data_IF_335992957797
#
_entry.id   IF_335992957797
#
_cell.length_a   1.000
_cell.length_b   1.000
_cell.length_c   1.000
_cell.angle_alpha   90.00
_cell.angle_beta   90.00
_cell.angle_gamma   90.00
#
_symmetry.space_group_name_H-M   'P 1'
#
loop_
_entity.id
_entity.type
_entity.pdbx_description
1 polymer ?
#
# COMPACT_ATOMS: atom_id res chain seq x y z
N UNK A 1 -25.64 1.96 8.52
CA UNK A 1 -24.34 2.37 9.90
C UNK A 1 -22.83 2.62 8.69
N UNK A 2 -22.55 3.37 9.30
CA UNK A 2 -21.21 3.83 8.10
C UNK A 2 -20.14 2.99 9.15
N UNK A 3 -19.78 1.85 8.32
CA UNK A 3 -18.75 1.33 8.82
C UNK A 3 -17.07 2.49 8.56
N UNK A 4 -16.84 2.87 9.42
CA UNK A 4 -15.75 3.63 9.54
C UNK A 4 -14.56 3.07 9.70
N UNK A 5 -14.19 2.22 8.95
CA UNK A 5 -12.76 1.29 9.19
C UNK A 5 -11.86 2.36 9.19
N UNK A 6 -11.13 2.40 10.30
CA UNK A 6 -10.04 3.12 10.06
C UNK A 6 -8.52 2.46 10.49
N UNK A 7 -8.60 2.02 9.41
CA UNK A 7 -6.97 0.97 9.19
C UNK A 7 -6.20 1.30 8.47
N UNK A 8 -4.96 1.01 9.16
CA UNK A 8 -3.74 1.09 7.68
C UNK A 8 -2.81 0.12 7.79
N UNK A 9 -3.17 -0.51 6.73
CA UNK A 9 -2.47 -1.58 5.95
C UNK A 9 -1.08 -1.95 5.78
N UNK A 10 -0.21 -2.73 5.95
CA UNK A 10 1.17 -2.52 5.67
C UNK A 10 0.89 -4.41 5.18
N UNK A 11 1.51 -5.06 4.39
CA UNK A 11 1.82 -6.52 3.65
C UNK A 11 2.62 -6.79 2.52
N UNK A 12 3.24 -7.41 3.68
CA UNK A 12 4.55 -8.44 2.61
C UNK A 12 5.26 -9.48 3.75
N UNK A 13 6.23 -9.42 2.58
CA UNK A 13 7.09 -10.62 3.23
C UNK A 13 8.31 -9.81 4.06
N UNK A 14 8.10 -10.19 5.88
CA UNK A 14 9.13 -9.22 6.84
C UNK A 14 10.05 -9.33 6.42
N UNK A 15 11.18 -8.36 5.72
CA UNK A 15 12.12 -8.70 4.95
C UNK A 15 12.87 -7.40 5.13
N UNK A 16 14.14 -7.32 5.41
CA UNK A 16 14.65 -5.42 5.95
C UNK A 16 15.66 -4.92 4.65
N UNK A 17 16.11 -5.93 4.01
CA UNK A 17 17.00 -5.56 2.51
C UNK A 17 16.06 -5.05 1.40
N UNK A 18 14.87 -5.24 1.38
CA UNK A 18 13.73 -5.01 0.07
C UNK A 18 12.31 -4.09 1.00
N UNK A 19 11.56 -4.55 1.46
CA UNK A 19 10.58 -4.69 1.86
C UNK A 19 10.25 -3.50 2.89
N UNK A 20 11.38 -3.45 3.54
CA UNK A 20 11.40 -2.46 5.08
C UNK A 20 10.68 -2.05 5.86
N UNK A 21 9.41 -3.29 6.02
CA UNK A 21 8.76 -3.31 7.44
C UNK A 21 8.89 -2.21 8.24
N UNK A 22 10.61 -2.53 8.69
CA UNK A 22 10.72 -1.25 9.94
C UNK A 22 10.09 -0.25 9.75
N UNK A 23 10.20 0.45 8.57
CA UNK A 23 9.94 2.20 8.63
C UNK A 23 8.61 2.52 8.74
N UNK A 24 7.55 1.00 8.48
CA UNK A 24 6.07 1.38 9.16
C UNK A 24 5.89 1.59 10.65
N UNK A 25 6.60 0.82 11.30
CA UNK A 25 6.87 1.41 12.87
C UNK A 25 7.48 2.60 13.38
N UNK A 26 8.35 3.06 11.98
CA UNK A 26 9.15 4.60 12.49
C UNK A 26 8.08 5.62 12.18
N UNK A 27 7.20 5.78 10.98
CA UNK A 27 5.98 6.10 11.07
C UNK A 27 4.83 6.08 11.72
N UNK A 28 4.36 4.98 12.06
CA UNK A 28 3.25 4.91 13.27
C UNK A 28 3.68 5.65 14.80
N UNK A 29 5.12 5.50 15.04
CA UNK A 29 5.73 6.39 15.98
C UNK A 29 4.88 7.12 16.39
N UNK A 30 5.48 8.17 14.79
CA UNK A 30 4.93 9.77 14.75
C UNK A 30 3.41 9.81 14.71
N UNK A 31 2.53 8.40 14.29
CA UNK A 31 0.97 8.97 13.84
C UNK A 31 0.29 8.69 15.69
N UNK A 32 0.72 7.74 16.14
CA UNK A 32 -0.29 6.61 17.14
C UNK A 32 -1.07 7.71 17.56
N UNK A 33 -0.71 9.32 18.12
CA UNK A 33 -1.28 10.10 19.35
C UNK A 33 -1.93 10.66 18.61
N UNK A 34 -1.76 11.27 17.34
CA UNK A 34 -2.51 12.08 16.68
C UNK A 34 -3.72 11.25 15.99
N UNK A 35 -3.58 9.72 15.96
CA UNK A 35 -4.81 9.07 14.78
C UNK A 35 -4.83 8.19 16.17
N UNK A 36 -5.80 8.26 17.42
CA UNK A 36 -6.25 7.29 18.57
C UNK A 36 -7.12 6.28 18.08
N UNK A 37 -8.12 6.34 16.78
CA UNK A 37 -9.39 5.77 16.65
C UNK A 37 -8.59 4.56 15.23
N UNK A 38 -7.42 4.55 14.93
CA UNK A 38 -7.03 4.16 14.03
C UNK A 38 -6.31 2.98 14.68
N UNK A 39 -5.51 2.15 13.85
CA UNK A 39 -4.73 0.83 13.88
C UNK A 39 -3.70 0.63 12.62
N UNK A 40 -2.86 0.36 13.22
CA UNK A 40 -1.51 -0.35 12.55
C UNK A 40 -1.59 -1.74 12.38
N UNK A 41 -2.14 -2.61 11.18
CA UNK A 41 -2.01 -4.09 10.53
C UNK A 41 -0.60 -4.46 9.73
N UNK A 42 -0.01 -5.29 10.38
CA UNK A 42 0.71 -5.43 9.22
C UNK A 42 0.72 -7.33 9.41
N UNK A 43 0.55 -7.27 7.73
CA UNK A 43 0.16 -9.19 7.29
C UNK A 43 1.26 -9.52 6.53
N UNK A 44 1.81 -10.84 7.43
CA UNK A 44 2.85 -11.06 7.17
C UNK A 44 3.61 -11.87 7.42
N UNK A 45 5.10 -12.52 7.17
CA UNK A 45 5.98 -13.24 8.35
C UNK A 45 7.04 -13.16 7.03
N UNK A 46 8.42 -13.29 8.31
CA UNK A 46 9.21 -13.68 7.07
C UNK A 46 10.38 -13.52 8.19
N UNK A 47 11.78 -13.90 7.81
CA UNK A 47 12.99 -13.95 8.75
C UNK A 47 13.10 -12.76 10.12
N UNK A 48 12.43 -11.70 10.10
CA UNK A 48 12.57 -10.44 10.66
C UNK A 48 11.61 -10.35 11.55
N UNK A 49 10.54 -11.25 11.76
CA UNK A 49 9.28 -11.64 12.39
C UNK A 49 9.11 -10.92 13.92
N UNK A 50 10.16 -11.08 14.64
CA UNK A 50 10.64 -11.21 15.98
C UNK A 50 10.88 -9.97 16.43
N UNK A 51 11.91 -9.30 15.43
CA UNK A 51 13.02 -8.28 15.49
C UNK A 51 11.63 -7.00 15.20
N UNK A 52 10.94 -7.53 14.47
CA UNK A 52 10.00 -6.44 14.51
C UNK A 52 8.76 -6.25 15.32
N UNK A 53 8.30 -7.43 16.17
CA UNK A 53 7.64 -6.87 17.50
C UNK A 53 8.56 -6.61 18.68
N UNK A 54 9.86 -6.72 18.77
CA UNK A 54 11.08 -6.35 19.16
C UNK A 54 11.11 -4.76 19.33
N UNK A 55 11.08 -4.30 18.25
CA UNK A 55 11.37 -2.87 17.63
C UNK A 55 9.30 -1.98 18.33
N UNK A 56 8.95 -2.73 17.70
CA UNK A 56 7.31 -2.14 18.37
C UNK A 56 7.16 -1.53 19.63
N UNK A 57 7.83 -2.96 20.26
CA UNK A 57 7.65 -2.69 21.73
C UNK A 57 8.82 -2.16 22.51
N UNK A 58 10.28 -1.79 21.76
CA UNK A 58 10.88 -0.84 21.98
C UNK A 58 10.38 0.51 21.85
N UNK A 59 9.81 0.62 20.91
CA UNK A 59 9.48 2.38 20.66
C UNK A 59 7.96 2.56 20.86
N UNK A 60 7.49 1.43 22.31
CA UNK A 60 6.49 1.61 22.94
C UNK A 60 5.26 2.12 21.87
N UNK A 61 4.85 1.23 21.05
CA UNK A 61 3.87 1.18 20.37
C UNK A 61 2.41 0.55 20.26
N UNK A 62 1.34 1.79 20.04
CA UNK A 62 -0.02 0.70 20.63
C UNK A 62 -0.72 0.68 19.47
N UNK A 63 -1.61 -0.05 19.64
CA UNK A 63 -2.66 -0.57 18.14
C UNK A 63 -1.81 -1.14 17.15
N UNK A 64 -0.92 -2.23 17.19
CA UNK A 64 -0.25 -2.58 15.98
C UNK A 64 -0.60 -3.84 16.45
N UNK A 65 -1.31 -4.31 15.35
CA UNK A 65 -1.24 -5.97 15.33
C UNK A 65 -0.42 -6.70 13.76
N UNK A 66 0.02 -7.95 14.75
CA UNK A 66 0.68 -8.61 13.64
C UNK A 66 0.16 -9.79 13.41
N UNK A 67 -0.42 -9.55 12.07
CA UNK A 67 -1.37 -10.55 11.63
C UNK A 67 -0.83 -12.14 11.25
N UNK A 68 0.32 -11.86 10.92
CA UNK A 68 1.54 -12.99 10.65
C UNK A 68 0.92 -13.26 9.35
N UNK A 69 1.69 -14.76 8.55
CA UNK A 69 1.00 -15.32 7.46
C UNK A 69 -0.35 -15.52 7.28
N UNK A 70 -1.70 -14.92 6.81
CA UNK A 70 -2.63 -14.60 6.24
C UNK A 70 -2.80 -14.57 4.98
N UNK A 71 -4.06 -14.70 4.86
CA UNK A 71 -4.70 -14.04 3.77
C UNK A 71 -5.17 -12.82 3.61
N UNK A 72 -4.28 -11.86 3.10
CA UNK A 72 -4.27 -10.80 2.81
C UNK A 72 -5.76 -9.74 2.06
N UNK A 73 -6.98 -10.62 1.61
CA UNK A 73 -8.01 -10.14 1.03
C UNK A 73 -8.96 -9.62 1.73
N UNK A 74 -9.25 -10.19 3.20
CA UNK A 74 -9.62 -9.56 4.47
C UNK A 74 -9.08 -8.35 5.20
N UNK A 75 -7.63 -8.10 5.19
CA UNK A 75 -7.50 -6.82 5.34
C UNK A 75 -7.28 -5.62 4.59
N UNK A 76 -7.21 -6.26 3.32
CA UNK A 76 -7.58 -5.06 2.55
C UNK A 76 -8.92 -4.81 2.32
N UNK A 77 -9.92 -5.66 2.36
CA UNK A 77 -11.45 -5.51 2.92
C UNK A 77 -11.78 -3.87 3.96
N UNK A 78 -10.91 -4.59 5.01
CA UNK A 78 -11.09 -3.47 6.01
C UNK A 78 -9.79 -2.24 6.32
N UNK A 79 -9.48 -2.30 5.52
CA UNK A 79 -8.02 -1.63 5.55
C UNK A 79 -8.47 -0.18 4.52
N UNK A 80 -8.95 1.33 5.15
CA UNK A 80 -8.60 2.15 4.04
C UNK A 80 -7.39 2.70 3.69
N UNK A 81 -6.09 2.82 4.18
CA UNK A 81 -5.28 3.29 3.99
C UNK A 81 -3.71 2.33 3.28
N UNK A 82 -3.52 2.02 2.25
CA UNK A 82 -2.14 0.96 2.12
C UNK A 82 -0.70 1.45 2.34
N UNK A 83 -0.04 0.89 3.05
CA UNK A 83 1.28 1.84 3.69
C UNK A 83 2.22 0.66 2.52
N UNK A 84 2.91 1.64 1.51
CA UNK A 84 4.69 0.74 1.21
C UNK A 84 5.69 1.57 1.35
N UNK A 85 6.46 0.93 2.20
CA UNK A 85 7.79 1.10 2.49
C UNK A 85 8.83 0.39 2.30
N UNK A 86 8.82 -0.05 1.27
CA UNK A 86 9.90 -1.20 0.24
C UNK A 86 11.11 0.04 -0.49
N UNK A 87 12.33 -0.63 -0.42
CA UNK A 87 13.47 0.25 -0.94
C UNK A 87 13.52 0.12 -2.97
N UNK A 88 12.68 -1.08 -2.83
CA UNK A 88 12.69 -1.38 -4.48
C UNK A 88 11.45 -2.66 -4.77
N UNK A 89 10.68 -2.37 -5.67
CA UNK A 89 9.95 -3.38 -6.21
C UNK A 89 9.72 -3.41 -7.43
N UNK A 90 9.60 -4.78 -8.24
CA UNK A 90 9.50 -5.26 -9.43
C UNK A 90 8.41 -4.10 -10.46
N UNK A 91 6.95 -4.52 -9.57
CA UNK A 91 5.91 -4.10 -9.94
C UNK A 91 5.12 -3.44 -8.77
N UNK A 92 5.18 -3.95 -7.30
CA UNK A 92 4.74 -4.15 -6.67
C UNK A 92 3.42 -4.13 -6.56
N UNK A 93 3.02 -6.01 -6.69
CA UNK A 93 1.59 -6.70 -6.80
C UNK A 93 1.19 -6.72 -5.29
N UNK A 94 1.64 -6.51 -4.03
CA UNK A 94 0.78 -6.25 -3.26
C UNK A 94 0.35 -4.56 -2.99
N UNK A 95 0.33 -3.85 -4.03
CA UNK A 95 0.10 -2.33 -3.77
C UNK A 95 -1.51 -2.52 -4.75
N UNK A 96 -1.34 -2.95 -6.02
CA UNK A 96 -2.37 -3.28 -7.05
C UNK A 96 -3.45 -3.85 -6.55
N UNK A 97 -3.23 -4.99 -5.65
CA UNK A 97 -4.28 -5.71 -5.03
C UNK A 97 -4.78 -5.10 -3.73
N UNK A 98 -3.72 -4.15 -2.78
CA UNK A 98 -4.53 -3.33 -2.05
C UNK A 98 -5.72 -2.52 -2.91
N UNK A 99 -5.44 -2.15 -3.18
CA UNK A 99 -6.02 -0.65 -4.59
C UNK A 99 -7.48 -1.25 -5.07
N UNK A 100 -7.30 -2.59 -5.68
CA UNK A 100 -8.16 -3.38 -6.16
C UNK A 100 -9.74 -3.16 -4.89
N UNK A 101 -9.42 -3.03 -3.63
CA UNK A 101 -10.12 -3.31 -2.95
C UNK A 101 -10.56 -1.61 -2.19
N UNK A 102 -9.83 -0.52 -2.72
CA UNK A 102 -10.11 0.41 -2.41
C UNK A 102 -9.12 1.25 -1.46
N UNK A 103 -8.22 0.00 -1.20
CA UNK A 103 -7.33 0.91 0.19
C UNK A 103 -6.41 2.54 -0.83
N UNK A 104 -6.53 3.14 -0.45
CA UNK A 104 -5.80 4.37 -1.15
C UNK A 104 -3.97 4.56 -1.00
N UNK A 105 -3.36 3.84 -1.91
CA UNK A 105 -1.73 3.86 -1.24
C UNK A 105 -0.44 4.98 -1.22
N UNK A 106 -0.57 4.84 0.18
CA UNK A 106 0.81 5.93 -0.25
C UNK A 106 2.29 5.16 0.62
N UNK A 107 3.27 5.41 -0.90
CA UNK A 107 4.26 4.71 -1.31
C UNK A 107 5.55 5.48 -1.25
N UNK A 108 6.46 4.98 -0.88
CA UNK A 108 7.89 6.05 -1.52
C UNK A 108 8.03 5.47 -3.03
N UNK A 109 8.54 6.76 -3.75
CA UNK A 109 8.79 6.82 -5.40
C UNK A 109 10.23 6.60 -5.00
N UNK A 110 10.48 4.98 -4.77
CA UNK A 110 11.79 3.88 -4.64
C UNK A 110 12.07 3.40 -5.65
N UNK A 111 11.11 3.25 -6.95
CA UNK A 111 10.80 2.50 -7.97
C UNK A 111 10.25 2.77 -9.68
N UNK A 112 10.66 2.44 -10.39
CA UNK A 112 9.99 3.14 -11.41
C UNK A 112 8.61 2.98 -11.93
N UNK A 113 8.03 1.34 -11.60
CA UNK A 113 6.93 1.37 -12.05
C UNK A 113 5.86 1.79 -10.93
N UNK A 114 6.39 2.62 -9.73
CA UNK A 114 5.29 2.57 -9.24
C UNK A 114 4.79 3.80 -9.67
N UNK A 115 5.21 4.82 -10.74
CA UNK A 115 4.48 5.86 -11.58
C UNK A 115 3.51 5.28 -12.41
N UNK A 116 3.63 3.81 -12.91
CA UNK A 116 2.63 3.51 -13.73
C UNK A 116 1.59 2.50 -12.88
N UNK A 117 1.49 2.89 -11.78
CA UNK A 117 0.43 2.39 -10.24
C UNK A 117 -0.10 3.97 -9.65
N UNK A 118 0.73 4.84 -9.50
CA UNK A 118 -0.13 5.71 -8.39
C UNK A 118 0.30 7.63 -9.45
N UNK A 119 -0.81 7.65 -9.58
CA UNK A 119 -0.94 9.13 -9.80
C UNK A 119 -0.70 9.67 -8.83
N UNK A 120 -0.02 10.07 -8.43
CA UNK A 120 0.27 11.32 -7.11
C UNK A 120 -1.10 12.52 -7.09
N UNK A 121 -1.58 12.15 -5.73
CA UNK A 121 -3.18 13.05 -5.19
C UNK A 121 -4.05 12.98 -5.88
N UNK A 122 -4.17 11.84 -6.87
CA UNK A 122 -5.30 11.38 -7.88
C UNK A 122 -5.94 10.04 -7.02
N UNK A 123 -5.25 8.97 -7.32
CA UNK A 123 -5.36 7.59 -6.97
C UNK A 123 -4.64 7.18 -5.90
N UNK A 124 -3.52 7.72 -4.86
CA UNK A 124 -2.75 7.85 -3.96
C UNK A 124 -1.92 8.48 -3.86
N UNK A 125 -0.70 8.35 -2.98
CA UNK A 125 0.33 9.32 -2.54
C UNK A 125 1.70 9.09 -3.03
N UNK A 126 2.63 9.45 -3.80
CA UNK A 126 3.80 9.56 -3.29
C UNK A 126 4.72 10.29 -2.26
N UNK A 127 5.68 9.55 -2.16
CA UNK A 127 6.51 10.63 -0.51
C UNK A 127 7.93 10.46 -1.13
N UNK A 128 9.26 11.26 -0.95
CA UNK A 128 10.63 11.64 -1.32
C UNK A 128 11.17 10.12 -0.70
N UNK A 129 11.91 9.20 -1.36
CA UNK A 129 12.53 8.45 -1.20
C UNK A 129 12.88 8.29 0.28
N UNK A 130 12.23 7.67 1.58
CA UNK A 130 12.92 7.50 2.61
C UNK A 130 12.40 8.80 4.20
N UNK A 131 12.04 9.42 3.09
CA UNK A 131 11.09 10.72 4.23
C UNK A 131 10.31 10.46 5.56
N UNK A 132 10.66 9.88 6.17
CA UNK A 132 9.81 9.18 7.12
C UNK A 132 8.76 10.41 8.11
N UNK A 133 9.20 11.82 7.75
CA UNK A 133 8.46 12.78 8.27
C UNK A 133 7.35 13.25 7.17
N UNK A 134 7.61 13.19 6.27
CA UNK A 134 6.28 13.50 5.09
C UNK A 134 5.81 12.49 4.74
N UNK A 135 6.19 11.31 5.11
CA UNK A 135 5.52 9.85 4.96
C UNK A 135 4.42 9.92 6.03
N UNK A 136 4.41 10.51 7.32
CA UNK A 136 3.64 10.54 8.14
C UNK A 136 2.99 11.67 8.03
N UNK A 137 3.39 12.94 7.37
CA UNK A 137 2.56 14.21 7.20
C UNK A 137 1.24 13.65 6.58
N UNK A 138 1.81 12.77 5.14
CA UNK A 138 0.53 12.60 4.38
C UNK A 138 -0.23 11.61 5.01
N UNK A 139 0.05 10.24 5.64
CA UNK A 139 -1.00 9.23 6.02
C UNK A 139 -1.60 10.28 7.05
N UNK A 140 -1.58 11.26 7.75
CA UNK A 140 -1.97 12.41 8.57
C UNK A 140 -3.19 12.95 7.56
N UNK A 141 -2.50 13.82 7.07
CA UNK A 141 -3.40 14.49 5.99
C UNK A 141 -4.76 13.67 5.45
N UNK A 142 -3.97 12.15 5.05
CA UNK A 142 -5.04 11.57 4.26
C UNK A 142 -6.14 11.15 5.13
N UNK A 143 -5.51 10.91 6.40
CA UNK A 143 -6.74 10.17 7.38
C UNK A 143 -7.76 11.42 7.94
N UNK A 144 -7.49 12.72 7.99
CA UNK A 144 -8.19 13.47 8.56
C UNK A 144 -9.13 13.77 7.21
N UNK A 145 -8.67 14.04 6.53
CA UNK A 145 -9.84 13.88 5.63
C UNK A 145 -10.03 12.80 4.24
N UNK A 146 -10.33 11.85 4.81
CA UNK A 146 -10.16 11.01 4.25
C UNK A 146 -11.69 10.71 2.73
N UNK A 147 -12.03 10.87 2.02
CA UNK A 147 -13.12 11.14 0.77
C UNK A 147 -13.13 10.22 -0.35
N UNK A 148 -14.41 9.67 -0.32
CA UNK A 148 -15.21 8.67 -1.05
C UNK A 148 -14.36 8.63 -2.25
N UNK A 149 -14.12 10.12 -2.84
CA UNK A 149 -13.20 9.78 -4.37
C UNK A 149 -12.02 9.34 -4.32
N UNK A 150 -11.69 9.39 -3.15
CA UNK A 150 -10.02 8.93 -3.30
C UNK A 150 -10.73 7.11 -3.61
N UNK A 151 -11.06 6.62 -2.87
CA UNK A 151 -11.43 5.32 -2.95
C UNK A 151 -12.12 5.05 -4.48
N UNK A 152 -13.10 5.78 -4.91
CA UNK A 152 -13.83 5.73 -6.55
C UNK A 152 -12.20 5.53 -7.54
N UNK A 153 -11.35 6.39 -7.16
CA UNK A 153 -10.34 6.88 -8.33
C UNK A 153 -9.27 5.60 -8.57
N UNK A 154 -9.18 5.27 -7.21
CA UNK A 154 -8.23 4.17 -6.75
C UNK A 154 -8.64 2.54 -7.45
N UNK A 155 -10.00 2.30 -7.58
CA UNK A 155 -10.51 1.26 -7.80
C UNK A 155 -11.03 1.44 -9.38
N UNK A 156 -11.87 2.77 -10.15
CA UNK A 156 -11.21 3.16 -11.44
C UNK A 156 -10.08 2.62 -11.86
N UNK A 157 -8.91 2.99 -11.72
CA UNK A 157 -7.62 3.25 -11.91
C UNK A 157 -7.18 2.05 -12.39
N UNK A 158 -7.44 0.97 -11.28
CA UNK A 158 -7.24 -0.82 -11.61
C UNK A 158 -8.15 -1.55 -12.46
N UNK A 159 -9.21 -0.26 -12.88
CA UNK A 159 -9.42 -1.47 -14.30
C UNK A 159 -8.88 -1.89 -15.44
N UNK A 160 -7.61 -0.79 -15.72
CA UNK A 160 -6.91 -1.00 -16.93
C UNK A 160 -6.30 -2.56 -16.86
N UNK A 161 -5.48 -2.89 -15.59
CA UNK A 161 -5.42 -4.01 -14.86
C UNK A 161 -5.89 -5.33 -14.52
N UNK A 162 -7.66 -5.03 -15.01
CA UNK A 162 -8.34 -6.20 -15.14
C UNK A 162 -7.98 -7.11 -16.04
N UNK A 163 -7.76 -8.23 -15.80
CA UNK A 163 -7.56 -9.61 -17.34
C UNK A 163 -7.85 -9.26 -18.10
N UNK A 164 -9.64 -9.03 -18.18
CA UNK A 164 -10.30 -8.90 -19.47
C UNK A 164 -10.05 -7.27 -20.52
N UNK A 165 -9.19 -6.61 -20.00
CA UNK A 165 -8.33 -5.47 -20.32
C UNK A 165 -7.13 -5.73 -21.19
N UNK A 166 -5.99 -6.66 -20.41
CA UNK A 166 -4.99 -6.82 -20.37
C UNK A 166 -4.92 -7.90 -21.43
N UNK A 167 -5.58 -8.55 -21.86
CA UNK A 167 -5.96 -9.54 -22.69
C UNK A 167 -6.54 -8.78 -24.28
N UNK A 168 -7.27 -7.68 -24.18
CA UNK A 168 -7.75 -6.75 -25.30
C UNK A 168 -6.46 -6.22 -25.76
N UNK A 169 -5.12 -6.26 -25.07
CA UNK A 169 -4.14 -5.17 -25.20
C UNK A 169 -3.26 -5.95 -25.87
N UNK A 170 -2.94 -7.36 -25.42
CA UNK A 170 -2.53 -8.38 -26.38
C UNK A 170 -2.89 -8.54 -27.71
N UNK A 171 -4.58 -8.89 -27.32
CA UNK A 171 -5.27 -9.50 -28.72
C UNK A 171 -4.74 -8.06 -30.14
N UNK A 172 -4.74 -6.53 -29.34
CA UNK A 172 -4.30 -5.79 -30.10
C UNK A 172 -2.69 -5.93 -30.82
N UNK A 173 -2.01 -6.10 -29.51
CA UNK A 173 -0.69 -6.20 -30.23
C UNK A 173 0.09 -7.08 -31.22
N UNK A 174 -0.99 -8.88 -31.25
CA UNK A 174 -0.47 -9.82 -31.99
C UNK A 174 -1.41 -9.20 -33.61
N UNK A 175 -2.50 -8.72 -33.17
CA UNK A 175 -3.11 -8.23 -34.87
C UNK A 175 -2.43 -6.95 -36.02
N UNK A 176 -1.31 -6.48 -34.52
CA UNK A 176 -0.65 -4.99 -35.44
C UNK A 176 0.35 -6.00 -36.16
N UNK A 177 1.07 -6.58 -35.25
CA UNK A 177 2.28 -7.10 -35.82
C UNK A 177 2.34 -8.21 -36.29
N UNK A 178 0.96 -8.73 -37.13
CA UNK A 178 0.33 -9.62 -38.23
C UNK A 178 0.19 -9.10 -39.28
N UNK A 179 -0.08 -8.03 -39.48
CA UNK A 179 -0.41 -6.81 -40.64
C UNK A 179 0.83 -6.39 -40.85
N UNK A 180 2.07 -6.23 -40.22
CA UNK A 180 3.15 -5.56 -40.46
C UNK A 180 3.97 -6.40 -41.45
N UNK A 181 3.44 -7.95 -41.73
CA UNK A 181 4.38 -9.03 -42.22
C UNK A 181 3.66 -9.40 -43.64
N UNK A 182 2.66 -8.33 -43.69
CA UNK A 182 2.09 -8.82 -45.10
C UNK A 182 2.43 -7.06 -46.06
#
# INVERSE_FOLDING_TARGET
SEMCIRDRLWCGRLLFSQKRPDRILLVWKKLQEQLPDWNLVIVGDGPFSNEMKQLSKKLSLQRVEFAGFANPIKYYKESSIFCLTSNHEGWGLVLTEAMQFGCVPIAFDSFESIHEIIEDGKNGFLVKPFDMDKYADKVLRLADNFKVDYVMNVMNSMERLMPENVVKLWIRLFNSEMKCQL
#
